data_IF_554358896497
#
_entry.id   IF_554358896497
#
_cell.length_a   1.000
_cell.length_b   1.000
_cell.length_c   1.000
_cell.angle_alpha   90.00
_cell.angle_beta   90.00
_cell.angle_gamma   90.00
#
_symmetry.space_group_name_H-M   'P 1'
#
loop_
_entity.id
_entity.type
_entity.pdbx_description
1 polymer ?
#
# COMPACT_ATOMS: atom_id res chain seq x y z
N UNK A 1 0.32 -6.06 51.97
CA UNK A 1 1.21 -6.81 51.33
C UNK A 1 1.00 -7.53 50.82
N UNK A 2 1.16 -7.30 49.18
CA UNK A 2 0.74 -8.64 48.32
C UNK A 2 2.27 -8.57 47.48
N UNK A 3 2.57 -9.85 47.29
CA UNK A 3 3.78 -10.61 47.27
C UNK A 3 3.94 -10.43 45.59
N UNK A 4 4.95 -9.91 44.88
CA UNK A 4 5.57 -9.77 43.67
C UNK A 4 6.23 -11.15 43.24
N UNK A 5 5.25 -11.47 41.98
CA UNK A 5 5.72 -12.93 41.21
C UNK A 5 6.80 -12.33 40.32
N UNK A 6 8.13 -12.44 40.54
CA UNK A 6 8.96 -12.28 39.49
C UNK A 6 9.18 -13.66 38.69
N UNK A 7 8.62 -13.53 37.00
CA UNK A 7 9.08 -14.60 36.46
C UNK A 7 10.19 -14.23 35.34
N UNK A 8 11.36 -14.71 35.98
CA UNK A 8 12.96 -14.19 35.26
C UNK A 8 12.61 -14.96 33.59
N UNK A 9 12.67 -14.46 32.54
CA UNK A 9 12.41 -15.02 31.25
C UNK A 9 14.02 -15.32 30.83
N UNK A 10 14.57 -16.58 31.50
CA UNK A 10 15.93 -17.21 31.06
C UNK A 10 16.39 -17.17 29.63
N UNK A 11 17.22 -16.33 29.22
CA UNK A 11 17.78 -16.40 27.63
C UNK A 11 18.99 -17.81 27.93
N UNK A 12 18.35 -18.21 25.71
CA UNK A 12 19.56 -19.03 25.36
C UNK A 12 20.09 -18.45 24.22
N UNK A 13 21.61 -18.01 24.55
CA UNK A 13 22.28 -17.83 23.62
C UNK A 13 22.56 -18.88 22.66
N UNK A 14 21.86 -19.38 21.55
CA UNK A 14 22.34 -20.50 20.45
C UNK A 14 23.49 -19.85 19.45
N UNK A 15 25.08 -20.30 20.49
CA UNK A 15 26.51 -19.88 19.39
C UNK A 15 26.98 -21.08 18.58
N UNK A 16 26.36 -21.41 17.36
CA UNK A 16 26.95 -22.46 16.67
C UNK A 16 27.52 -22.16 15.74
N UNK A 17 29.00 -21.99 15.14
CA UNK A 17 30.28 -21.69 14.65
C UNK A 17 30.22 -22.97 13.98
N UNK A 18 30.27 -22.20 12.41
CA UNK A 18 31.06 -23.65 11.65
C UNK A 18 31.97 -22.50 10.63
N UNK A 19 33.08 -23.25 10.71
CA UNK A 19 34.11 -22.34 9.56
C UNK A 19 33.69 -23.20 8.10
N UNK A 20 33.09 -22.88 6.88
CA UNK A 20 33.63 -23.55 5.46
C UNK A 20 32.83 -22.31 4.53
N UNK A 21 33.87 -21.71 3.91
CA UNK A 21 33.93 -21.55 1.96
C UNK A 21 33.43 -20.55 2.27
N UNK A 22 34.17 -19.41 1.52
CA UNK A 22 34.13 -18.49 0.12
C UNK A 22 33.67 -18.66 -0.99
N UNK A 23 33.08 -17.83 -0.89
CA UNK A 23 32.22 -17.57 -2.31
C UNK A 23 32.40 -16.27 -2.56
N UNK A 24 33.03 -15.58 -3.38
CA UNK A 24 33.11 -14.04 -3.44
C UNK A 24 31.56 -13.52 -4.43
N UNK A 25 31.09 -12.67 -4.10
CA UNK A 25 29.56 -12.45 -4.58
C UNK A 25 29.43 -11.00 -3.96
N UNK A 26 29.96 -10.23 -5.19
CA UNK A 26 29.40 -8.83 -4.24
C UNK A 26 28.73 -8.85 -5.64
N UNK A 27 27.38 -8.53 -5.00
CA UNK A 27 26.16 -7.99 -5.81
C UNK A 27 25.01 -7.35 -4.88
N UNK A 28 25.92 -5.99 -5.28
CA UNK A 28 24.64 -4.56 -4.58
C UNK A 28 23.75 -4.19 -5.06
N UNK A 29 22.64 -5.59 -4.45
CA UNK A 29 21.13 -5.71 -5.28
C UNK A 29 20.55 -4.42 -4.18
N UNK A 30 20.71 -3.01 -4.56
CA UNK A 30 19.66 -2.31 -3.93
C UNK A 30 18.54 -2.42 -3.65
N UNK A 31 18.08 -2.51 -2.49
CA UNK A 31 16.33 -2.95 -2.12
C UNK A 31 15.64 -1.96 -2.78
N UNK A 32 14.96 -2.41 -3.97
CA UNK A 32 14.08 -1.47 -4.58
C UNK A 32 13.23 -1.25 -3.86
N UNK A 33 12.44 -0.19 -3.00
CA UNK A 33 11.07 0.15 -2.54
C UNK A 33 10.28 -1.30 -2.21
N UNK A 34 9.59 -1.82 -1.27
CA UNK A 34 8.38 -2.62 -1.31
C UNK A 34 7.05 -1.58 -1.83
N UNK A 35 6.96 -1.72 -3.26
CA UNK A 35 6.37 -1.24 -3.85
C UNK A 35 4.92 -2.23 -3.09
N UNK A 36 4.15 -1.73 -2.10
CA UNK A 36 2.78 -2.60 -1.91
C UNK A 36 2.36 -2.32 -3.12
N UNK A 37 2.49 -3.29 -3.65
CA UNK A 37 1.08 -4.19 -4.67
C UNK A 37 -0.34 -4.08 -3.74
N UNK A 38 -0.86 -3.12 -4.37
CA UNK A 38 -2.11 -3.44 -4.32
C UNK A 38 -2.73 -4.06 -4.69
N UNK A 39 -3.49 -4.99 -4.32
CA UNK A 39 -4.19 -6.11 -5.07
C UNK A 39 -5.29 -5.43 -6.04
N UNK A 40 -5.24 -4.56 -5.84
CA UNK A 40 -6.31 -3.08 -6.76
C UNK A 40 -5.63 -2.46 -7.43
N UNK A 41 -5.49 -2.73 -8.71
CA UNK A 41 -4.90 -2.10 -9.54
C UNK A 41 -5.97 -0.87 -9.76
N UNK A 42 -5.28 0.85 -9.48
CA UNK A 42 -6.35 1.81 -9.77
C UNK A 42 -7.49 2.22 -8.50
N UNK A 43 -7.65 1.55 -7.55
CA UNK A 43 -8.15 1.93 -6.50
C UNK A 43 -7.07 2.69 -5.12
N UNK A 44 -5.81 2.26 -5.15
CA UNK A 44 -5.25 2.78 -3.92
C UNK A 44 -3.71 3.18 -4.91
N UNK A 45 -3.46 3.77 -6.03
CA UNK A 45 -2.22 3.83 -6.39
C UNK A 45 -2.35 5.70 -6.08
N UNK A 46 -0.71 5.55 -5.19
CA UNK A 46 -0.24 6.40 -4.63
C UNK A 46 0.35 7.28 -5.95
N UNK A 47 0.02 8.03 -6.29
CA UNK A 47 0.82 8.91 -7.46
C UNK A 47 0.20 10.15 -8.08
N UNK A 48 0.25 11.11 -8.36
CA UNK A 48 0.15 12.34 -9.68
C UNK A 48 -1.53 12.66 -10.08
N UNK A 49 -2.16 11.54 -11.09
CA UNK A 49 -3.08 11.52 -11.60
C UNK A 49 -3.89 10.34 -11.30
N UNK A 50 -3.89 9.38 -10.49
CA UNK A 50 -4.30 7.86 -10.07
C UNK A 50 -5.49 7.76 -9.63
N UNK A 51 -6.61 8.55 -10.04
CA UNK A 51 -8.20 8.60 -9.45
C UNK A 51 -8.74 8.25 -10.65
N UNK A 52 -8.69 8.79 -11.90
CA UNK A 52 -9.27 8.27 -13.53
C UNK A 52 -8.72 7.13 -13.53
N UNK A 53 -7.28 6.37 -13.18
CA UNK A 53 -6.83 5.11 -13.35
C UNK A 53 -7.68 4.52 -13.58
N UNK A 54 -8.43 4.57 -12.92
CA UNK A 54 -9.64 3.02 -12.72
C UNK A 54 -10.03 3.24 -13.63
N UNK A 55 -10.82 4.32 -14.48
CA UNK A 55 -11.82 4.63 -15.81
C UNK A 55 -10.91 4.09 -17.10
N UNK A 56 -9.77 3.60 -16.80
CA UNK A 56 -8.81 3.57 -18.00
C UNK A 56 -9.04 2.05 -19.06
N UNK A 57 -9.57 2.54 -20.46
CA UNK A 57 -10.31 1.55 -21.72
C UNK A 57 -11.32 2.13 -21.23
N UNK A 58 -12.06 2.96 -20.22
CA UNK A 58 -14.13 2.97 -20.28
C UNK A 58 -13.91 4.02 -21.38
N UNK A 59 -15.11 3.84 -22.59
CA UNK A 59 -15.69 4.92 -23.25
C UNK A 59 -16.45 5.84 -22.64
N UNK A 60 -15.68 6.75 -21.84
CA UNK A 60 -17.20 8.12 -21.11
C UNK A 60 -17.57 9.01 -22.15
N UNK A 61 -18.75 9.01 -22.75
CA UNK A 61 -19.88 10.22 -22.87
C UNK A 61 -19.15 11.44 -22.46
N UNK A 62 -19.66 12.61 -23.04
CA UNK A 62 -18.96 13.99 -22.84
C UNK A 62 -19.47 14.82 -21.36
N UNK A 63 -20.93 14.34 -21.32
CA UNK A 63 -21.85 14.84 -19.81
C UNK A 63 -20.90 13.83 -18.97
N UNK A 64 -20.67 12.71 -19.10
CA UNK A 64 -19.72 12.02 -17.95
C UNK A 64 -18.25 12.45 -17.77
N UNK A 65 -17.54 12.87 -18.97
CA UNK A 65 -16.24 13.24 -18.74
C UNK A 65 -16.90 15.02 -17.84
N UNK A 66 -17.66 15.78 -18.19
CA UNK A 66 -17.69 16.78 -17.44
C UNK A 66 -17.80 16.74 -15.64
N UNK A 67 -18.87 15.60 -15.36
CA UNK A 67 -19.38 15.27 -14.06
C UNK A 67 -18.13 15.02 -13.35
N UNK A 68 -16.72 13.63 -14.14
CA UNK A 68 -16.24 13.32 -13.40
C UNK A 68 -15.30 14.41 -13.34
N UNK A 69 -14.73 15.37 -14.20
CA UNK A 69 -14.15 16.53 -13.71
C UNK A 69 -14.47 17.15 -12.49
N UNK A 70 -15.68 17.83 -12.52
CA UNK A 70 -16.36 18.15 -11.81
C UNK A 70 -16.27 17.76 -9.90
N UNK A 71 -16.34 16.41 -10.17
CA UNK A 71 -16.28 15.69 -9.00
C UNK A 71 -15.14 15.56 -8.54
N UNK A 72 -14.08 15.38 -9.35
CA UNK A 72 -12.43 15.30 -8.80
C UNK A 72 -11.77 16.73 -8.16
N UNK A 73 -12.55 17.78 -9.16
CA UNK A 73 -12.18 18.95 -8.69
C UNK A 73 -13.13 19.11 -7.09
N UNK A 74 -14.00 19.09 -7.04
CA UNK A 74 -14.48 19.67 -5.46
C UNK A 74 -13.81 18.57 -4.78
N UNK A 75 -13.55 17.12 -4.48
CA UNK A 75 -12.64 16.58 -4.12
C UNK A 75 -10.86 16.62 -4.30
N UNK A 76 -10.39 17.13 -4.73
CA UNK A 76 -9.02 17.90 -5.29
C UNK A 76 -8.53 18.07 -3.83
N UNK A 77 -9.34 19.35 -3.53
CA UNK A 77 -8.70 20.33 -2.15
C UNK A 77 -9.35 19.68 -0.73
N UNK A 78 -9.97 18.96 -1.27
CA UNK A 78 -10.41 17.85 0.28
C UNK A 78 -9.24 17.05 0.83
N UNK A 79 -8.40 16.36 -0.21
CA UNK A 79 -7.43 15.18 -0.51
C UNK A 79 -6.13 16.40 -0.15
N UNK A 80 -6.15 17.00 -1.07
CA UNK A 80 -4.65 17.85 -0.54
C UNK A 80 -4.37 18.26 0.97
N UNK A 81 -5.54 18.02 1.78
CA UNK A 81 -5.23 18.23 2.98
C UNK A 81 -4.70 17.17 3.67
N UNK A 82 -5.84 15.85 3.66
CA UNK A 82 -5.43 14.92 3.97
C UNK A 82 -3.72 14.40 3.29
N UNK A 83 -3.25 14.44 2.92
CA UNK A 83 -2.31 13.80 1.81
C UNK A 83 -0.87 14.61 2.24
N UNK A 84 -1.03 15.54 3.47
CA UNK A 84 -0.02 16.28 3.59
C UNK A 84 1.12 15.88 4.76
N UNK A 85 1.57 14.67 3.66
CA UNK A 85 2.31 13.33 4.95
C UNK A 85 3.90 13.70 5.12
N UNK A 86 4.48 15.08 4.60
CA UNK A 86 5.93 15.74 4.49
C UNK A 86 6.15 16.35 6.10
N UNK A 87 5.56 16.84 6.93
CA UNK A 87 5.21 16.87 8.51
C UNK A 87 5.53 15.36 8.94
N UNK A 88 5.11 14.77 8.98
CA UNK A 88 5.02 13.29 9.40
C UNK A 88 5.87 12.82 9.16
N UNK A 89 6.70 12.59 8.01
CA UNK A 89 8.21 12.35 7.55
C UNK A 89 9.20 12.86 8.47
N UNK A 90 9.26 14.43 8.96
CA UNK A 90 10.33 14.70 8.95
C UNK A 90 10.12 14.64 10.68
N UNK A 91 8.73 14.40 11.34
CA UNK A 91 8.67 14.21 12.78
C UNK A 91 9.33 12.86 13.10
N UNK A 92 9.50 11.68 12.11
CA UNK A 92 9.75 10.44 12.45
C UNK A 92 11.49 10.59 11.82
N UNK A 93 11.95 11.31 10.99
CA UNK A 93 13.02 11.70 10.72
C UNK A 93 13.97 12.35 12.20
N UNK A 94 12.91 13.30 12.69
CA UNK A 94 13.35 13.86 14.26
C UNK A 94 13.57 12.61 15.20
N UNK A 95 12.51 11.62 15.46
CA UNK A 95 12.74 10.53 16.25
C UNK A 95 14.08 9.35 15.57
N UNK A 96 14.44 9.43 14.59
CA UNK A 96 15.66 8.95 14.03
C UNK A 96 17.27 9.18 14.47
N UNK A 97 16.82 10.73 14.83
CA UNK A 97 18.14 11.47 15.40
C UNK A 97 18.47 11.51 16.65
N UNK A 98 17.59 11.15 17.77
CA UNK A 98 17.00 11.15 18.98
C UNK A 98 18.44 10.14 19.41
N UNK A 99 19.23 10.98 20.21
CA UNK A 99 20.42 9.57 20.74
C UNK A 99 20.49 8.49 21.65
N UNK A 100 18.78 8.71 22.15
CA UNK A 100 18.20 7.41 22.29
C UNK A 100 17.10 6.77 21.75
N UNK A 101 16.79 5.79 21.68
CA UNK A 101 15.85 5.07 21.07
C UNK A 101 14.11 5.28 21.50
N UNK A 102 13.23 6.14 21.74
CA UNK A 102 12.28 5.94 21.92
C UNK A 102 10.79 5.25 21.36
N UNK A 103 10.86 4.13 21.25
CA UNK A 103 9.89 3.15 20.85
C UNK A 103 8.52 3.71 21.11
N UNK A 104 7.49 4.20 22.76
CA UNK A 104 6.84 4.95 22.32
C UNK A 104 6.64 6.28 21.88
N UNK A 105 7.64 7.02 21.50
CA UNK A 105 7.42 8.27 20.89
C UNK A 105 7.31 7.58 19.26
N UNK A 106 7.90 7.10 19.00
CA UNK A 106 7.95 6.06 17.66
C UNK A 106 6.51 5.57 17.11
N UNK A 107 5.81 4.66 18.11
CA UNK A 107 4.61 3.81 17.86
C UNK A 107 3.35 4.86 17.77
N UNK A 108 3.78 6.22 18.75
CA UNK A 108 2.46 6.87 18.67
C UNK A 108 2.61 8.09 17.55
N UNK A 109 3.37 7.86 17.00
CA UNK A 109 3.55 8.84 15.91
C UNK A 109 3.18 7.84 14.72
N UNK A 110 3.73 6.87 14.05
CA UNK A 110 3.04 5.90 13.61
C UNK A 110 1.53 5.88 13.26
N UNK A 111 1.37 5.45 14.31
CA UNK A 111 -0.25 5.66 14.86
C UNK A 111 -1.00 6.86 14.20
N UNK A 112 -1.02 7.51 14.42
CA UNK A 112 -1.48 8.95 13.97
C UNK A 112 -1.13 9.09 12.69
N UNK A 113 0.04 8.49 12.27
CA UNK A 113 0.13 8.83 10.50
C UNK A 113 -0.55 7.76 10.03
N UNK A 114 -1.14 6.77 10.64
CA UNK A 114 -1.67 5.58 10.00
C UNK A 114 -3.51 5.95 10.10
N UNK A 115 -3.62 6.73 10.85
CA UNK A 115 -5.08 6.87 10.94
C UNK A 115 -5.80 8.02 10.20
N UNK A 116 -4.11 9.51 9.32
CA UNK A 116 -4.43 10.35 8.34
C UNK A 116 -4.31 9.10 7.04
N UNK A 117 -3.76 8.26 6.89
CA UNK A 117 -3.23 7.55 5.74
C UNK A 117 -4.97 6.42 5.38
N UNK A 118 -5.62 6.15 6.60
CA UNK A 118 -6.66 5.96 6.77
C UNK A 118 -8.37 6.37 6.07
N UNK A 119 -7.98 7.80 6.99
CA UNK A 119 -8.87 8.95 6.38
C UNK A 119 -8.80 9.24 5.01
N UNK A 120 -7.91 9.16 4.13
CA UNK A 120 -7.45 9.33 3.12
C UNK A 120 -8.09 8.57 2.15
N UNK A 121 -7.95 6.92 2.99
CA UNK A 121 -7.96 5.83 1.57
C UNK A 121 -9.73 5.99 1.73
N UNK A 122 -10.48 6.45 2.77
CA UNK A 122 -11.90 6.41 2.81
C UNK A 122 -12.12 7.47 1.96
N UNK A 123 -11.49 8.38 2.02
CA UNK A 123 -12.24 9.46 0.85
C UNK A 123 -11.60 8.93 -0.50
N UNK A 124 -10.60 8.54 -0.81
CA UNK A 124 -10.58 8.05 -1.75
C UNK A 124 -11.61 7.02 -2.49
N UNK A 125 -11.72 6.35 -1.76
CA UNK A 125 -12.89 4.87 -2.03
C UNK A 125 -14.17 5.53 -2.54
N UNK A 126 -14.46 6.87 -1.21
CA UNK A 126 -15.63 7.16 -1.85
C UNK A 126 -15.92 7.93 -2.99
N UNK A 127 -14.66 8.43 -3.50
CA UNK A 127 -14.71 9.21 -4.64
C UNK A 127 -15.18 8.22 -5.68
N UNK A 128 -14.34 6.97 -5.83
CA UNK A 128 -14.19 6.12 -6.49
C UNK A 128 -15.73 5.39 -6.75
N UNK A 129 -15.99 5.17 -5.55
CA UNK A 129 -17.64 4.36 -5.53
C UNK A 129 -18.39 5.70 -6.59
N UNK A 130 -18.80 7.25 -5.96
CA UNK A 130 -19.03 7.98 -6.74
C UNK A 130 -19.01 7.75 -8.58
N UNK A 131 -17.71 7.71 -8.87
CA UNK A 131 -17.45 7.44 -10.33
C UNK A 131 -17.75 6.80 -11.09
N UNK A 132 -17.93 5.11 -9.94
CA UNK A 132 -18.20 4.42 -10.60
C UNK A 132 -20.06 4.18 -10.86
N UNK A 133 -20.81 5.01 -10.04
CA UNK A 133 -21.89 5.22 -10.17
C UNK A 133 -22.46 6.10 -11.07
N UNK A 134 -21.74 6.95 -11.84
CA UNK A 134 -21.99 7.74 -12.99
C UNK A 134 -22.09 6.62 -13.91
N UNK A 135 -21.04 5.73 -14.46
CA UNK A 135 -21.46 4.79 -15.15
C UNK A 135 -22.46 4.03 -15.53
N UNK A 136 -22.78 3.63 -16.97
CA UNK A 136 -24.02 2.75 -17.05
C UNK A 136 -23.73 1.80 -16.86
N UNK A 137 -24.48 0.72 -17.38
CA UNK A 137 -24.13 -0.78 -16.94
C UNK A 137 -23.39 -1.44 -17.75
N UNK A 138 -23.05 -1.29 -19.06
CA UNK A 138 -22.44 -1.71 -20.06
C UNK A 138 -20.87 -1.07 -19.75
N UNK A 139 -20.46 -0.21 -19.44
CA UNK A 139 -19.19 0.24 -18.60
C UNK A 139 -18.60 -0.03 -17.43
N UNK A 140 -19.81 -0.17 -16.57
CA UNK A 140 -19.85 -1.36 -15.25
C UNK A 140 -19.09 -2.47 -15.59
N UNK A 141 -19.80 -3.49 -16.57
CA UNK A 141 -19.59 -4.72 -16.79
C UNK A 141 -18.04 -4.70 -17.36
N UNK A 142 -17.74 -3.53 -18.38
CA UNK A 142 -16.62 -3.54 -19.12
C UNK A 142 -15.46 -2.72 -18.15
N UNK A 143 -15.60 -2.24 -16.62
CA UNK A 143 -14.91 -2.15 -15.79
C UNK A 143 -14.35 -3.02 -14.67
N UNK A 144 -15.55 -3.94 -14.26
CA UNK A 144 -15.20 -5.20 -13.65
C UNK A 144 -14.23 -6.32 -14.41
N UNK A 145 -14.84 -6.60 -15.59
CA UNK A 145 -13.53 -7.18 -16.28
C UNK A 145 -12.32 -6.52 -16.74
N UNK A 146 -11.96 -5.61 -16.37
CA UNK A 146 -10.50 -4.79 -16.18
C UNK A 146 -10.33 -4.96 -14.55
N UNK A 147 -11.40 -5.13 -13.98
CA UNK A 147 -10.35 -5.44 -12.24
C UNK A 147 -10.48 -6.78 -11.50
N UNK A 148 -10.74 -8.21 -12.62
CA UNK A 148 -9.96 -9.23 -12.17
C UNK A 148 -8.47 -9.00 -12.48
N UNK A 149 -8.15 -9.91 -11.46
CA UNK A 149 -6.55 -10.33 -11.04
C UNK A 149 -6.23 -11.21 -11.94
N UNK A 150 -5.33 -11.17 -13.08
CA UNK A 150 -4.46 -11.48 -13.74
C UNK A 150 -3.97 -13.18 -12.93
N UNK A 151 -3.80 -13.38 -11.87
CA UNK A 151 -3.73 -13.91 -11.15
C UNK A 151 -4.12 -14.78 -10.95
N UNK A 152 -5.16 -15.29 -11.36
CA UNK A 152 -6.17 -16.90 -11.41
C UNK A 152 -5.91 -17.67 -12.30
N UNK A 153 -5.45 -17.12 -13.77
CA UNK A 153 -5.28 -17.58 -15.03
C UNK A 153 -3.70 -18.36 -14.66
N UNK A 154 -2.73 -17.96 -14.62
CA UNK A 154 -1.46 -18.02 -14.36
C UNK A 154 -0.98 -19.68 -13.98
N UNK A 155 -1.64 -19.65 -12.48
CA UNK A 155 -1.29 -20.75 -11.63
C UNK A 155 -1.56 -22.16 -12.22
N UNK A 156 -2.87 -22.34 -13.12
CA UNK A 156 -3.08 -23.79 -13.39
C UNK A 156 -2.29 -24.43 -14.48
N UNK A 157 -2.00 -23.30 -15.28
CA UNK A 157 -0.89 -23.57 -16.94
C UNK A 157 0.40 -24.44 -16.25
N UNK A 158 1.20 -24.19 -15.76
CA UNK A 158 2.50 -24.25 -15.34
C UNK A 158 2.72 -26.00 -14.46
N UNK A 159 1.60 -26.51 -14.06
CA UNK A 159 2.00 -27.62 -13.10
C UNK A 159 1.62 -28.62 -14.19
N UNK A 160 1.02 -28.63 -15.75
CA UNK A 160 0.73 -29.76 -16.60
C UNK A 160 2.12 -30.08 -17.09
N UNK A 161 3.05 -29.32 -17.37
CA UNK A 161 4.17 -29.25 -17.97
C UNK A 161 5.61 -29.66 -17.34
N UNK A 162 5.58 -30.05 -16.34
CA UNK A 162 7.05 -31.07 -15.86
C UNK A 162 7.13 -32.12 -15.44
N UNK A 163 6.72 -33.63 -16.53
CA UNK A 163 7.15 -34.81 -16.02
C UNK A 163 8.35 -35.17 -17.09
N UNK A 164 9.20 -35.54 -16.14
CA UNK A 164 10.82 -35.80 -17.10
C UNK A 164 10.21 -37.36 -17.21
N UNK A 165 10.71 -37.91 -18.52
CA UNK A 165 11.12 -39.07 -19.09
C UNK A 165 12.46 -39.65 -17.99
#
# INVERSE_FOLDING_TARGET
MGKIATITLASMFVMQSAPGLAQDSESDSCVAPVQSHSQYKGITTSGGDGYTSMLTGIRLTEEQRMQLRDLMHNYRDQLRNVRNLAEDDIALYELVKAEKFDETAVRNQLEKEMRKRLDYQVEMIRVHHQMYQLLNPEQKMQLDANFEPESIHTSSASSAQNMPE
#
